data_IF_921154911247
#
_entry.id   IF_921154911247
#
_cell.length_a   1.000
_cell.length_b   1.000
_cell.length_c   1.000
_cell.angle_alpha   90.00
_cell.angle_beta   90.00
_cell.angle_gamma   90.00
#
_symmetry.space_group_name_H-M   'P 1'
#
loop_
_entity.id
_entity.type
_entity.pdbx_description
1 polymer ?
#
# COMPACT_ATOMS: atom_id res chain seq x y z
N UNK A 1 -8.89 -11.97 19.80
CA UNK A 1 -7.38 -11.54 19.69
C UNK A 1 -7.10 -10.36 20.11
N UNK A 2 -5.58 -10.89 20.76
CA UNK A 2 -5.50 -9.08 21.46
C UNK A 2 -3.45 -9.00 21.11
N UNK A 3 -3.61 -7.95 20.23
CA UNK A 3 -2.25 -7.55 19.58
C UNK A 3 -1.28 -6.45 21.00
N UNK A 4 -0.80 -7.76 21.62
CA UNK A 4 0.29 -7.12 22.99
C UNK A 4 1.05 -6.53 22.31
N UNK A 5 1.73 -6.30 20.97
CA UNK A 5 2.36 -5.28 20.47
C UNK A 5 2.03 -5.27 19.09
N UNK A 6 2.50 -4.59 17.97
CA UNK A 6 2.88 -4.20 16.73
C UNK A 6 3.60 -3.33 16.07
N UNK A 7 4.59 -3.20 16.68
CA UNK A 7 6.25 -2.72 16.20
C UNK A 7 7.03 -3.73 15.01
N UNK A 8 7.71 -3.60 14.51
CA UNK A 8 8.94 -4.60 14.05
C UNK A 8 9.59 -5.49 15.33
N UNK A 9 10.28 -6.03 15.59
CA UNK A 9 11.40 -7.15 16.71
C UNK A 9 11.55 -6.19 17.83
N UNK A 10 12.46 -5.25 17.89
CA UNK A 10 13.20 -4.28 18.39
C UNK A 10 12.00 -3.52 19.04
N UNK A 11 10.60 -3.17 18.24
CA UNK A 11 9.84 -2.17 18.54
C UNK A 11 9.80 -0.70 17.80
N UNK A 12 9.26 0.01 18.37
CA UNK A 12 9.22 1.33 17.75
C UNK A 12 8.76 2.64 18.78
N UNK A 13 9.87 3.26 19.48
CA UNK A 13 10.86 3.98 19.09
C UNK A 13 12.29 2.14 19.04
N UNK A 14 13.33 2.17 18.49
CA UNK A 14 14.30 1.13 17.75
C UNK A 14 15.11 2.21 19.37
N UNK A 15 15.78 1.36 20.25
CA UNK A 15 16.27 1.57 21.55
C UNK A 15 16.95 2.90 21.19
N UNK A 16 18.29 2.68 20.24
CA UNK A 16 19.35 3.61 19.99
C UNK A 16 19.29 4.51 18.76
N UNK A 17 18.42 4.27 18.09
CA UNK A 17 18.09 5.60 17.31
C UNK A 17 17.39 6.48 17.26
N UNK A 18 18.58 7.49 16.88
CA UNK A 18 18.23 9.01 16.74
C UNK A 18 17.10 9.60 15.89
N UNK A 19 16.88 9.03 14.72
CA UNK A 19 15.98 9.21 13.18
C UNK A 19 14.75 10.30 13.96
N UNK A 20 14.26 10.72 12.82
CA UNK A 20 12.95 11.64 13.08
C UNK A 20 11.98 10.48 13.82
N UNK A 21 11.70 9.29 13.04
CA UNK A 21 10.54 8.51 13.13
C UNK A 21 10.36 7.85 14.59
N UNK A 22 11.59 7.30 15.02
CA UNK A 22 12.12 6.83 16.66
C UNK A 22 12.18 8.27 17.72
N UNK A 23 12.17 9.57 17.16
CA UNK A 23 11.84 10.36 17.99
C UNK A 23 10.24 11.11 18.52
N UNK A 24 9.75 10.53 17.09
CA UNK A 24 8.33 10.98 16.89
C UNK A 24 7.55 9.76 17.50
N UNK A 25 7.69 8.43 17.05
CA UNK A 25 6.93 7.74 17.94
C UNK A 25 6.90 7.81 19.58
N UNK A 26 6.24 8.24 20.22
CA UNK A 26 6.31 8.10 21.39
C UNK A 26 4.86 8.41 22.49
N UNK A 27 4.11 7.97 23.94
CA UNK A 27 2.93 8.01 24.21
C UNK A 27 2.23 6.98 23.04
N UNK A 28 0.86 7.47 22.63
CA UNK A 28 0.18 6.12 21.40
C UNK A 28 1.25 5.97 20.26
N UNK A 29 2.12 6.81 19.71
CA UNK A 29 2.84 6.53 18.98
C UNK A 29 3.78 5.33 19.00
N UNK A 30 4.01 5.01 20.11
CA UNK A 30 4.88 3.91 20.52
C UNK A 30 4.38 2.78 20.66
N UNK A 31 5.29 1.57 20.05
CA UNK A 31 4.96 0.07 19.40
C UNK A 31 6.13 -0.88 20.43
N UNK A 32 5.30 -1.58 21.04
CA UNK A 32 6.11 -2.58 21.45
C UNK A 32 6.32 -3.71 20.16
N UNK A 33 7.31 -4.75 20.24
CA UNK A 33 7.36 -6.06 19.06
C UNK A 33 6.40 -6.62 19.54
N UNK A 34 5.75 -7.26 18.04
CA UNK A 34 4.42 -7.51 17.89
C UNK A 34 4.47 -9.24 18.73
N UNK A 35 3.65 -9.34 19.22
CA UNK A 35 2.82 -9.97 19.82
C UNK A 35 1.38 -10.34 19.95
N UNK A 36 0.88 -11.72 19.34
CA UNK A 36 -0.47 -12.00 19.53
C UNK A 36 -0.85 -12.85 20.24
N UNK A 37 -2.06 -13.04 21.54
CA UNK A 37 -2.55 -13.68 22.26
C UNK A 37 -4.06 -14.37 21.65
N UNK A 38 -4.10 -15.44 21.08
CA UNK A 38 -5.74 -15.93 21.26
C UNK A 38 -5.86 -16.46 21.98
N UNK A 39 -7.45 -15.69 22.38
CA UNK A 39 -8.23 -16.66 23.06
C UNK A 39 -7.66 -17.06 24.69
N UNK A 40 -6.61 -16.56 24.56
CA UNK A 40 -5.46 -16.29 25.86
C UNK A 40 -5.03 -17.70 25.91
N UNK A 41 -5.06 -18.68 25.24
CA UNK A 41 -4.56 -19.93 24.86
C UNK A 41 -3.46 -20.04 23.93
N UNK A 42 -3.31 -19.54 23.25
CA UNK A 42 -2.15 -19.51 22.22
C UNK A 42 -1.47 -18.34 21.70
N UNK A 43 -0.25 -18.18 22.11
CA UNK A 43 0.26 -17.05 21.95
C UNK A 43 1.34 -16.93 20.89
N UNK A 44 1.10 -16.20 19.87
CA UNK A 44 1.98 -16.18 18.72
C UNK A 44 3.25 -15.02 18.50
N UNK A 45 4.38 -15.59 18.39
CA UNK A 45 5.39 -14.75 18.84
C UNK A 45 6.14 -14.05 20.68
N UNK A 46 7.00 -14.49 20.79
CA UNK A 46 7.45 -14.32 21.97
C UNK A 46 8.91 -13.42 22.40
N UNK A 47 8.68 -12.30 22.10
CA UNK A 47 9.88 -10.82 22.04
C UNK A 47 9.56 -10.34 23.55
N UNK A 48 11.22 -9.41 23.40
CA UNK A 48 11.06 -9.16 25.05
C UNK A 48 10.19 -8.45 25.92
N UNK A 49 9.60 -8.39 27.20
CA UNK A 49 8.26 -7.39 27.18
C UNK A 49 7.23 -8.04 27.01
N UNK A 50 6.89 -8.88 26.26
CA UNK A 50 5.73 -9.44 25.87
C UNK A 50 4.48 -10.12 27.13
N UNK A 51 4.89 -10.58 27.97
CA UNK A 51 4.36 -10.47 29.60
C UNK A 51 3.87 -9.28 29.84
N UNK A 52 4.77 -7.97 30.25
CA UNK A 52 4.40 -6.60 30.68
C UNK A 52 3.82 -6.40 29.82
N UNK A 53 3.33 -6.60 28.22
CA UNK A 53 2.42 -6.06 27.65
C UNK A 53 1.40 -6.39 27.78
N UNK A 54 1.34 -7.94 27.73
CA UNK A 54 0.25 -8.76 28.29
C UNK A 54 -0.62 -8.45 29.73
N UNK A 55 -0.16 -8.02 30.63
CA UNK A 55 -0.20 -7.35 31.94
C UNK A 55 -1.01 -5.89 31.86
N UNK A 56 -0.45 -4.89 30.63
CA UNK A 56 -0.74 -3.85 30.22
C UNK A 56 -1.99 -3.82 29.78
N UNK A 57 -2.68 -4.29 28.62
CA UNK A 57 -3.12 -4.97 28.19
C UNK A 57 -4.42 -5.72 28.67
N UNK A 58 -4.24 -6.25 30.47
CA UNK A 58 -5.48 -6.48 31.06
C UNK A 58 -4.72 -7.90 30.79
N UNK A 59 -4.56 -8.88 30.36
CA UNK A 59 -4.24 -10.48 30.22
C UNK A 59 -3.22 -10.74 31.11
N UNK A 60 -3.50 -12.03 31.80
CA UNK A 60 -2.83 -13.16 32.17
C UNK A 60 -2.04 -13.79 31.35
N UNK A 61 -0.61 -14.07 31.36
CA UNK A 61 -0.89 -15.51 30.61
C UNK A 61 -0.32 -16.65 30.74
N UNK A 62 -1.27 -17.35 32.61
CA UNK A 62 -1.24 -18.63 33.42
C UNK A 62 -2.31 -19.47 32.08
N UNK A 63 -3.14 -18.52 31.36
CA UNK A 63 -3.90 -19.53 30.13
C UNK A 63 -3.40 -20.00 29.25
N UNK A 64 -2.18 -19.51 28.54
CA UNK A 64 -1.70 -19.91 27.60
C UNK A 64 -1.03 -21.30 27.39
N UNK A 65 -1.28 -21.89 27.04
CA UNK A 65 -1.16 -23.67 26.10
C UNK A 65 0.04 -23.93 25.24
N UNK A 66 -0.18 -23.10 24.35
CA UNK A 66 0.60 -22.99 23.17
C UNK A 66 1.58 -21.77 23.07
N UNK A 67 3.04 -21.65 22.65
CA UNK A 67 3.77 -20.89 22.05
C UNK A 67 4.58 -21.17 20.89
N UNK A 68 3.98 -20.24 19.64
CA UNK A 68 4.30 -20.25 18.58
C UNK A 68 5.39 -19.49 18.02
N UNK A 69 6.54 -19.10 17.53
CA UNK A 69 7.07 -18.68 16.78
C UNK A 69 7.12 -18.07 15.50
N UNK A 70 7.53 -17.06 15.07
CA UNK A 70 7.52 -17.11 13.30
C UNK A 70 8.72 -16.90 12.38
N UNK A 71 9.45 -16.54 13.61
CA UNK A 71 11.10 -16.52 13.09
C UNK A 71 11.92 -17.58 13.50
N UNK A 72 12.81 -18.32 12.60
CA UNK A 72 14.05 -18.78 12.86
C UNK A 72 14.76 -18.76 13.90
N UNK A 73 15.66 -19.89 14.78
CA UNK A 73 16.26 -19.83 15.81
C UNK A 73 17.31 -18.63 16.31
N UNK A 74 17.98 -18.18 15.00
CA UNK A 74 18.65 -16.65 14.57
C UNK A 74 17.85 -15.53 14.95
N UNK A 75 16.42 -15.81 15.24
CA UNK A 75 15.39 -14.12 14.78
C UNK A 75 16.00 -13.77 16.22
N UNK A 76 14.81 -12.73 16.89
CA UNK A 76 14.63 -11.85 17.54
C UNK A 76 14.90 -12.43 18.83
N UNK A 77 15.85 -12.21 20.12
CA UNK A 77 15.75 -12.75 21.13
C UNK A 77 14.15 -12.86 22.15
N UNK A 78 14.51 -13.83 22.61
CA UNK A 78 13.49 -14.49 23.45
C UNK A 78 13.06 -14.38 24.97
N UNK A 79 12.14 -14.11 25.58
CA UNK A 79 12.21 -13.63 26.73
C UNK A 79 10.77 -14.82 27.01
N UNK A 80 11.22 -15.99 27.70
CA UNK A 80 10.27 -16.74 28.20
C UNK A 80 9.55 -17.00 29.64
N UNK A 81 9.17 -16.08 30.03
CA UNK A 81 8.61 -15.86 32.03
C UNK A 81 8.68 -17.07 32.33
N UNK A 82 8.74 -17.47 33.48
CA UNK A 82 8.47 -18.63 34.26
C UNK A 82 6.93 -18.91 34.20
N UNK A 83 6.72 -20.53 33.79
CA UNK A 83 5.04 -20.78 33.81
C UNK A 83 4.25 -21.09 31.79
N UNK A 84 5.53 -20.00 31.14
CA UNK A 84 4.77 -20.55 29.75
C UNK A 84 5.50 -22.23 29.38
N UNK A 85 5.04 -22.47 28.12
CA UNK A 85 4.82 -23.62 27.74
C UNK A 85 6.29 -23.41 27.01
N UNK A 86 7.10 -24.64 26.22
CA UNK A 86 7.97 -24.10 25.38
C UNK A 86 7.59 -23.32 24.41
N UNK A 87 8.52 -22.65 23.60
CA UNK A 87 8.39 -21.76 22.40
C UNK A 87 8.74 -22.79 21.35
N UNK A 88 8.36 -22.89 20.51
CA UNK A 88 8.48 -23.93 18.83
C UNK A 88 8.11 -23.64 17.91
N UNK A 89 8.28 -23.66 16.62
CA UNK A 89 7.89 -23.86 15.23
C UNK A 89 7.26 -25.07 14.76
N UNK A 90 5.70 -25.07 14.16
CA UNK A 90 5.43 -25.77 13.89
C UNK A 90 5.88 -26.16 12.20
N UNK A 91 6.82 -26.75 11.86
CA UNK A 91 7.15 -27.37 10.38
C UNK A 91 5.96 -26.90 9.28
N UNK A 92 6.38 -26.29 8.23
CA UNK A 92 5.60 -25.48 7.24
C UNK A 92 4.66 -27.07 6.41
N UNK A 93 3.67 -26.32 6.33
CA UNK A 93 2.24 -27.23 6.12
C UNK A 93 2.04 -28.16 6.61
N UNK A 94 2.47 -28.46 8.07
CA UNK A 94 1.97 -28.80 8.93
C UNK A 94 1.02 -28.22 9.82
N UNK A 95 -0.29 -29.19 10.23
CA UNK A 95 -1.15 -28.16 11.10
C UNK A 95 -0.88 -29.07 12.73
N UNK A 96 -1.04 -27.94 13.61
CA UNK A 96 -1.66 -28.80 14.78
C UNK A 96 -2.60 -28.25 15.91
N UNK A 97 -3.37 -28.90 16.39
CA UNK A 97 -4.97 -28.74 17.16
C UNK A 97 -4.64 -28.69 18.45
N UNK A 98 -4.78 -27.68 18.77
CA UNK A 98 -5.13 -27.42 20.64
C UNK A 98 -6.05 -27.72 21.32
N UNK A 99 -5.80 -27.58 22.52
CA UNK A 99 -6.82 -28.48 23.56
C UNK A 99 -7.93 -27.10 23.45
N UNK A 100 -7.48 -25.77 22.75
CA UNK A 100 -8.66 -24.86 22.48
C UNK A 100 -9.81 -25.07 21.79
N UNK A 101 -9.08 -26.26 21.07
CA UNK A 101 -10.21 -26.74 19.87
C UNK A 101 -9.34 -25.66 18.42
N UNK A 102 -8.37 -24.81 18.83
CA UNK A 102 -8.14 -24.37 17.48
C UNK A 102 -7.23 -25.21 16.60
N UNK A 103 -7.44 -24.94 15.37
CA UNK A 103 -6.68 -25.78 14.79
C UNK A 103 -5.28 -24.40 13.94
N UNK A 104 -3.62 -24.98 14.39
CA UNK A 104 -3.33 -23.95 13.66
C UNK A 104 -2.24 -24.65 12.76
N UNK A 105 -2.24 -24.12 11.11
CA UNK A 105 -1.45 -24.56 10.23
C UNK A 105 -0.29 -23.47 9.83
N UNK A 106 0.93 -23.91 9.53
CA UNK A 106 1.90 -23.24 9.15
C UNK A 106 2.39 -22.64 7.40
N UNK A 107 2.18 -22.04 6.91
CA UNK A 107 2.11 -21.53 5.83
C UNK A 107 3.42 -21.06 5.53
N UNK A 108 4.34 -22.19 4.20
CA UNK A 108 5.31 -21.44 4.45
C UNK A 108 5.58 -20.00 3.59
N UNK A 109 6.99 -19.56 4.00
CA UNK A 109 7.09 -17.69 3.43
C UNK A 109 8.06 -18.14 2.51
N UNK A 110 8.17 -17.06 1.81
CA UNK A 110 9.19 -16.34 0.50
C UNK A 110 10.46 -16.06 1.67
N UNK A 111 10.85 -15.58 3.06
CA UNK A 111 11.82 -15.64 3.56
C UNK A 111 11.93 -16.38 4.94
N UNK A 112 13.11 -16.21 5.51
CA UNK A 112 12.83 -17.35 6.63
C UNK A 112 12.27 -16.84 7.87
N UNK A 113 11.19 -17.56 8.13
CA UNK A 113 10.33 -17.63 8.92
C UNK A 113 8.67 -18.70 8.44
N UNK A 114 8.19 -18.81 9.45
CA UNK A 114 6.62 -19.56 9.06
C UNK A 114 5.35 -18.23 9.75
N UNK A 115 4.69 -18.26 8.55
CA UNK A 115 3.15 -17.62 8.99
C UNK A 115 2.22 -18.69 9.23
N UNK A 116 1.44 -18.33 10.36
CA UNK A 116 0.36 -19.33 10.84
C UNK A 116 -1.02 -18.95 10.96
N UNK A 117 -1.53 -19.76 9.80
CA UNK A 117 -3.15 -19.69 9.94
C UNK A 117 -3.43 -20.47 10.74
N UNK A 118 -4.95 -19.53 11.93
CA UNK A 118 -5.33 -20.00 12.92
C UNK A 118 -6.77 -20.32 12.83
N UNK A 119 -7.50 -21.56 12.43
CA UNK A 119 -9.07 -21.71 12.51
C UNK A 119 -9.68 -21.70 13.94
N UNK A 120 -10.68 -21.26 14.21
CA UNK A 120 -11.06 -20.94 15.64
C UNK A 120 -11.93 -22.18 15.32
N UNK A 121 -12.60 -22.69 16.28
CA UNK A 121 -13.41 -23.62 16.47
C UNK A 121 -14.62 -23.87 15.68
N UNK A 122 -15.40 -22.33 15.69
CA UNK A 122 -16.26 -22.34 14.74
C UNK A 122 -16.24 -21.25 13.60
N UNK A 123 -14.91 -22.10 12.87
CA UNK A 123 -14.33 -21.77 11.72
C UNK A 123 -13.86 -20.51 11.14
N UNK A 124 -13.90 -19.62 12.33
CA UNK A 124 -13.13 -18.43 11.99
C UNK A 124 -11.73 -18.07 11.71
N UNK A 125 -11.19 -17.76 10.69
CA UNK A 125 -9.58 -17.71 10.20
C UNK A 125 -8.97 -16.72 9.95
N UNK A 126 -8.20 -16.43 10.92
CA UNK A 126 -6.86 -15.42 10.87
C UNK A 126 -5.39 -15.95 10.01
N UNK A 127 -5.07 -15.36 9.65
CA UNK A 127 -3.42 -15.34 9.14
C UNK A 127 -2.96 -14.44 9.73
N UNK A 128 -2.03 -14.59 10.29
CA UNK A 128 -0.64 -14.14 10.65
C UNK A 128 0.96 -14.53 10.42
N UNK A 129 1.42 -12.73 9.68
CA UNK A 129 2.78 -13.60 9.11
C UNK A 129 3.74 -12.66 9.36
N UNK A 130 4.82 -13.37 9.39
CA UNK A 130 6.34 -12.73 10.58
C UNK A 130 6.51 -11.20 9.63
N UNK A 131 7.26 -10.53 10.09
CA UNK A 131 7.82 -9.30 9.66
C UNK A 131 8.69 -9.44 8.30
N UNK A 132 8.33 -9.03 7.01
CA UNK A 132 9.36 -8.76 5.86
C UNK A 132 8.91 -10.26 5.37
N UNK A 133 8.18 -10.92 5.77
CA UNK A 133 7.37 -12.34 5.07
C UNK A 133 5.99 -12.23 4.23
N UNK A 134 6.37 -12.46 3.17
CA UNK A 134 5.14 -12.97 2.58
C UNK A 134 5.00 -14.50 2.09
N UNK A 135 3.73 -15.44 2.05
CA UNK A 135 3.34 -16.23 1.41
C UNK A 135 3.94 -17.17 0.52
N UNK A 136 4.75 -17.98 0.20
CA UNK A 136 5.22 -18.84 -0.32
C UNK A 136 4.40 -19.78 -1.30
N UNK A 137 4.87 -19.09 -2.99
CA UNK A 137 3.59 -19.76 -3.58
C UNK A 137 1.68 -19.28 -3.71
N UNK A 138 1.19 -19.66 -4.52
CA UNK A 138 -0.11 -18.86 -4.45
C UNK A 138 -1.10 -20.47 -4.75
N UNK A 139 -1.11 -21.08 -3.54
CA UNK A 139 -1.50 -21.73 -3.09
C UNK A 139 -3.10 -21.03 -2.70
N UNK A 140 -4.04 -21.88 -4.00
CA UNK A 140 -5.59 -21.19 -4.19
C UNK A 140 -6.11 -21.40 -2.53
N UNK A 141 -6.81 -20.48 -2.26
CA UNK A 141 -6.89 -20.00 -0.53
C UNK A 141 -8.31 -20.03 -1.24
N UNK A 142 -8.82 -21.40 -0.39
CA UNK A 142 -10.14 -21.84 -0.31
C UNK A 142 -11.27 -21.09 -0.22
N UNK A 143 -11.06 -20.45 0.63
CA UNK A 143 -12.22 -18.78 1.52
C UNK A 143 -11.04 -18.25 1.12
N UNK A 144 -11.47 -16.59 1.25
CA UNK A 144 -11.07 -15.75 2.10
C UNK A 144 -10.97 -15.85 3.76
N UNK A 145 -9.28 -14.86 4.23
CA UNK A 145 -9.45 -14.59 5.40
C UNK A 145 -10.54 -13.99 6.06
N UNK A 146 -10.76 -14.37 6.96
CA UNK A 146 -12.04 -13.20 8.23
C UNK A 146 -11.16 -12.22 8.29
N UNK A 147 -9.26 -12.50 9.05
CA UNK A 147 -8.78 -11.49 9.24
C UNK A 147 -7.18 -11.56 8.88
N UNK A 148 -6.44 -10.57 8.34
CA UNK A 148 -5.03 -10.89 7.58
C UNK A 148 -4.22 -9.81 8.47
N UNK A 149 -2.82 -10.46 9.53
CA UNK A 149 -2.29 -9.59 10.45
C UNK A 149 -1.09 -9.98 9.81
N UNK A 150 -0.38 -8.61 8.95
CA UNK A 150 0.72 -8.72 8.58
C UNK A 150 1.82 -7.37 8.50
N UNK A 151 2.80 -7.20 8.00
CA UNK A 151 4.21 -6.05 7.58
C UNK A 151 3.47 -5.42 6.26
N UNK A 152 2.11 -4.58 6.12
CA UNK A 152 1.76 -4.10 5.24
C UNK A 152 2.59 -3.32 4.30
N UNK A 153 3.06 -2.96 4.96
CA UNK A 153 4.45 -1.39 4.87
C UNK A 153 5.60 -1.69 4.62
N UNK A 154 6.24 -2.83 5.36
CA UNK A 154 7.68 -3.05 4.36
C UNK A 154 7.17 -4.62 3.21
N UNK A 155 5.86 -5.32 3.07
CA UNK A 155 5.72 -6.20 2.02
C UNK A 155 4.73 -6.23 1.45
N UNK A 156 4.31 -4.81 1.16
CA UNK A 156 3.03 -4.64 -0.17
C UNK A 156 2.81 -5.73 -1.02
N UNK A 157 3.46 -6.31 -1.82
CA UNK A 157 3.63 -7.39 -2.92
C UNK A 157 3.10 -8.63 -1.75
N UNK A 158 3.27 -9.15 -0.45
CA UNK A 158 2.67 -10.42 0.53
C UNK A 158 1.10 -9.82 0.17
N UNK A 159 0.36 -8.40 0.70
CA UNK A 159 -0.71 -8.62 0.50
C UNK A 159 -1.06 -8.42 -1.25
N UNK A 160 -0.60 -8.29 -2.35
CA UNK A 160 -1.18 -8.28 -3.52
C UNK A 160 -0.88 -9.82 -3.81
N UNK A 161 -0.30 -10.72 -3.47
CA UNK A 161 -0.11 -11.93 -3.68
C UNK A 161 -1.87 -12.43 -2.72
N UNK A 162 -1.45 -11.99 -1.79
CA UNK A 162 -2.81 -12.64 -0.57
C UNK A 162 -4.37 -12.40 -1.38
N UNK A 163 -4.57 -11.10 -2.04
CA UNK A 163 -5.64 -10.67 -3.32
C UNK A 163 -5.43 -11.86 -4.30
N UNK A 164 -4.41 -11.91 -4.89
CA UNK A 164 -4.33 -12.62 -6.31
C UNK A 164 -5.14 -14.19 -5.87
N UNK A 165 -4.53 -14.26 -4.68
CA UNK A 165 -4.69 -16.39 -4.41
C UNK A 165 -5.99 -16.13 -3.81
N UNK A 166 -7.02 -14.98 -3.89
CA UNK A 166 -8.51 -14.90 -3.27
C UNK A 166 -8.19 -15.32 -1.88
N UNK A 167 -7.26 -14.81 -0.71
CA UNK A 167 -6.74 -15.21 0.62
C UNK A 167 -7.20 -13.56 1.11
N UNK A 168 -7.33 -12.83 0.80
CA UNK A 168 -7.94 -11.21 0.80
C UNK A 168 -9.05 -11.01 0.04
N UNK A 169 -10.05 -10.88 0.62
CA UNK A 169 -11.30 -10.13 -0.04
C UNK A 169 -12.10 -8.80 0.89
N UNK A 170 -13.58 -8.11 0.20
CA UNK A 170 -13.94 -7.04 0.58
C UNK A 170 -14.29 -7.23 2.16
N UNK A 171 -14.61 -8.46 2.79
CA UNK A 171 -15.09 -8.10 4.19
C UNK A 171 -13.39 -8.77 4.90
N UNK A 172 -12.42 -9.05 4.45
CA UNK A 172 -11.24 -9.25 5.33
C UNK A 172 -10.60 -8.08 5.62
N UNK A 173 -10.44 -7.94 7.07
CA UNK A 173 -10.37 -7.04 7.92
C UNK A 173 -8.50 -7.12 7.70
N UNK A 174 -7.82 -6.02 7.47
CA UNK A 174 -6.29 -5.75 7.33
C UNK A 174 -5.70 -5.07 8.18
N UNK A 175 -4.80 -6.16 9.26
CA UNK A 175 -4.58 -5.05 10.45
C UNK A 175 -2.74 -4.87 10.13
N UNK A 176 -2.53 -4.03 10.05
CA UNK A 176 -0.60 -3.86 10.05
C UNK A 176 0.13 -3.97 11.28
N UNK A 177 1.11 -5.02 11.14
CA UNK A 177 1.80 -4.63 12.37
C UNK A 177 3.26 -4.73 12.23
N UNK A 178 4.58 -5.12 12.58
CA UNK A 178 5.86 -5.25 12.23
C UNK A 178 6.64 -3.22 12.06
N UNK A 179 5.56 -2.43 12.46
CA UNK A 179 5.50 -1.08 12.13
C UNK A 179 6.97 -0.21 12.77
N UNK A 180 7.85 -0.15 11.43
CA UNK A 180 9.25 0.15 11.97
C UNK A 180 9.84 1.66 12.00
N UNK A 181 10.76 1.99 12.05
CA UNK A 181 11.09 2.91 12.06
C UNK A 181 11.47 3.78 10.25
N UNK A 182 11.59 3.00 9.47
CA UNK A 182 11.51 3.03 8.40
C UNK A 182 10.01 3.22 7.62
N UNK A 183 9.21 3.37 8.41
CA UNK A 183 7.65 3.84 7.90
C UNK A 183 7.85 5.31 8.07
N UNK A 184 6.99 5.79 7.93
CA UNK A 184 6.41 7.44 8.10
C UNK A 184 6.06 7.76 9.27
N UNK A 185 5.73 9.03 9.79
CA UNK A 185 5.22 9.04 10.40
C UNK A 185 3.17 8.94 11.40
N UNK A 186 3.19 8.56 11.98
CA UNK A 186 1.51 7.95 12.17
C UNK A 186 0.30 8.48 11.39
N UNK A 187 0.33 10.00 11.38
CA UNK A 187 -0.71 10.04 9.85
C UNK A 187 -0.49 9.74 8.49
N UNK A 188 0.76 9.74 8.63
CA UNK A 188 0.99 9.08 7.28
C UNK A 188 1.22 7.48 6.52
N UNK A 189 1.18 6.87 8.20
CA UNK A 189 0.88 5.72 8.00
C UNK A 189 -0.29 5.29 7.58
N UNK A 190 -1.29 5.90 8.63
CA UNK A 190 -3.08 5.44 8.53
C UNK A 190 -3.50 5.60 7.10
N UNK A 191 -2.84 6.98 6.54
CA UNK A 191 -3.41 7.58 5.24
C UNK A 191 -2.61 6.04 4.06
N UNK A 192 -1.54 5.50 3.83
CA UNK A 192 -1.18 4.53 3.20
C UNK A 192 -1.34 3.04 3.60
N UNK A 193 -2.30 2.89 4.95
CA UNK A 193 -2.82 1.68 5.04
C UNK A 193 -4.09 1.48 4.62
N UNK A 194 -4.58 2.81 4.18
CA UNK A 194 -6.19 2.90 4.23
C UNK A 194 -6.14 2.71 2.70
N UNK A 195 -5.31 3.28 1.86
CA UNK A 195 -4.72 3.49 0.44
C UNK A 195 -4.53 2.10 -0.06
N UNK A 196 -4.28 1.23 0.63
CA UNK A 196 -4.67 -0.39 0.87
C UNK A 196 -5.04 -1.08 1.72
N UNK A 197 -6.08 -0.51 1.98
CA UNK A 197 -7.61 -1.13 2.37
C UNK A 197 -7.24 -1.87 3.82
N UNK A 198 -6.18 -1.15 4.30
CA UNK A 198 -5.78 -2.03 5.83
C UNK A 198 -5.63 -1.28 6.87
N UNK A 199 -5.37 -0.93 8.00
CA UNK A 199 -5.54 -0.30 9.13
C UNK A 199 -4.15 -0.91 10.33
N UNK A 200 -3.73 0.25 11.00
CA UNK A 200 -3.07 0.29 12.25
C UNK A 200 -4.05 0.06 13.15
N UNK A 201 -3.93 -0.42 14.22
CA UNK A 201 -4.42 -0.61 15.66
C UNK A 201 -3.26 0.03 16.96
N UNK A 202 -3.42 0.47 18.00
CA UNK A 202 -2.68 0.47 19.06
C UNK A 202 -2.40 -0.76 20.07
N UNK A 203 -1.13 -0.86 20.32
CA UNK A 203 -0.75 -2.22 21.45
C UNK A 203 -1.99 -2.49 22.68
N UNK A 204 -2.16 -3.65 22.72
CA UNK A 204 -3.35 -3.85 23.59
C UNK A 204 -4.37 -4.13 23.36
N UNK A 205 -4.76 -3.60 21.37
CA UNK A 205 -5.93 -3.92 21.02
C UNK A 205 -6.61 -4.94 20.91
N UNK A 206 -7.41 -5.14 21.82
CA UNK A 206 -8.33 -6.55 21.41
C UNK A 206 -9.82 -6.68 20.30
N UNK A 207 -9.16 -7.41 19.08
CA UNK A 207 -9.90 -6.97 18.25
C UNK A 207 -10.66 -8.66 18.13
N UNK A 208 -11.87 -8.53 17.47
CA UNK A 208 -12.30 -9.87 17.23
C UNK A 208 -12.89 -10.23 15.99
N UNK A 209 -12.10 -11.74 15.75
CA UNK A 209 -11.93 -11.72 14.23
C UNK A 209 -13.04 -12.84 13.85
N UNK A 210 -14.22 -12.19 12.48
CA UNK A 210 -15.06 -12.40 12.01
C UNK A 210 -16.15 -11.06 12.40
N UNK A 211 -15.84 -9.96 13.20
CA UNK A 211 -16.57 -8.80 12.89
C UNK A 211 -16.62 -7.91 12.08
N UNK A 212 -17.44 -7.83 11.29
CA UNK A 212 -17.35 -6.43 10.47
C UNK A 212 -17.19 -5.36 10.79
N UNK A 213 -15.94 -4.81 10.92
CA UNK A 213 -15.10 -3.40 10.25
C UNK A 213 -15.67 -3.09 9.18
N UNK A 214 -15.94 -1.59 9.09
CA UNK A 214 -15.99 -1.13 8.18
C UNK A 214 -14.29 -0.71 7.66
N UNK A 215 -14.44 -1.50 6.49
CA UNK A 215 -13.03 -1.32 6.15
C UNK A 215 -12.84 0.04 4.96
N UNK A 216 -11.85 0.78 4.86
CA UNK A 216 -11.67 1.97 4.08
C UNK A 216 -11.44 1.63 3.18
N UNK A 217 -13.06 2.23 2.06
CA UNK A 217 -13.03 2.11 0.95
C UNK A 217 -11.89 2.84 0.19
N UNK A 218 -10.98 1.99 -0.62
CA UNK A 218 -9.99 2.13 -1.47
C UNK A 218 -10.38 3.53 -2.38
N UNK A 219 -9.84 4.41 -2.74
CA UNK A 219 -10.66 5.25 -3.67
C UNK A 219 -10.24 4.70 -5.18
N UNK A 220 -11.40 4.82 -5.85
CA UNK A 220 -11.54 4.19 -7.22
C UNK A 220 -10.45 5.16 -8.09
N UNK A 221 -10.67 6.69 -8.05
CA UNK A 221 -9.97 7.54 -8.83
C UNK A 221 -9.02 8.19 -8.23
N UNK A 222 -7.70 8.64 -7.96
CA UNK A 222 -7.04 9.67 -7.56
C UNK A 222 -6.32 10.29 -9.02
N UNK A 223 -6.05 11.30 -7.92
CA UNK A 223 -5.15 12.31 -9.09
C UNK A 223 -3.80 13.08 -7.88
N UNK A 224 -3.00 12.81 -8.30
CA UNK A 224 -1.52 12.98 -8.07
C UNK A 224 -0.68 13.59 -7.65
N UNK A 225 -0.92 15.38 -7.82
CA UNK A 225 0.07 16.45 -8.82
C UNK A 225 1.44 16.75 -7.90
N UNK A 226 1.92 17.71 -8.14
CA UNK A 226 3.04 18.19 -7.70
C UNK A 226 4.17 18.71 -8.63
N UNK A 227 5.56 19.12 -8.04
CA UNK A 227 6.57 19.91 -8.52
C UNK A 227 7.11 19.04 -9.66
N UNK A 228 8.24 19.40 -10.45
CA UNK A 228 9.14 18.56 -10.92
C UNK A 228 10.17 17.74 -9.29
N UNK A 229 10.55 16.48 -9.47
CA UNK A 229 11.14 15.69 -8.42
C UNK A 229 10.63 15.82 -7.30
N UNK A 230 9.20 16.21 -7.13
CA UNK A 230 8.40 16.36 -5.88
C UNK A 230 8.58 14.63 -5.25
N UNK A 231 8.47 13.65 -5.90
CA UNK A 231 8.33 12.90 -5.55
C UNK A 231 7.07 11.68 -5.63
N UNK A 232 5.71 12.64 -6.49
CA UNK A 232 4.97 12.46 -7.09
C UNK A 232 4.41 10.98 -7.91
N UNK A 233 5.12 10.73 -8.47
CA UNK A 233 5.41 8.80 -9.13
C UNK A 233 5.83 7.78 -8.28
N UNK A 234 6.13 7.96 -7.21
CA UNK A 234 6.35 7.11 -6.19
C UNK A 234 5.32 7.05 -4.81
N UNK A 235 4.79 8.03 -4.82
CA UNK A 235 3.55 8.21 -3.97
C UNK A 235 2.19 7.33 -4.84
N UNK A 236 2.37 7.73 -6.34
CA UNK A 236 1.09 6.98 -7.19
C UNK A 236 1.89 5.74 -7.15
N UNK A 237 2.70 5.19 -7.04
CA UNK A 237 2.88 3.37 -7.46
C UNK A 237 2.94 3.16 -5.87
N UNK A 238 2.70 3.59 -4.98
CA UNK A 238 2.95 2.96 -3.42
C UNK A 238 1.28 3.06 -2.93
N UNK A 239 0.32 3.30 -3.81
CA UNK A 239 -1.06 3.41 -4.10
C UNK A 239 -1.69 2.04 -4.50
N UNK A 240 -1.04 1.76 -5.52
CA UNK A 240 -1.27 0.48 -6.23
C UNK A 240 -0.54 -0.84 -5.88
N UNK A 241 0.77 -0.71 -5.20
CA UNK A 241 1.47 -2.00 -4.70
C UNK A 241 1.30 -2.93 -4.38
N UNK A 242 0.13 -2.87 -3.69
CA UNK A 242 -0.64 -3.75 -2.85
C UNK A 242 -1.62 -4.47 -3.83
N UNK A 243 -1.60 -3.99 -4.81
CA UNK A 243 -2.48 -4.83 -5.96
C UNK A 243 -1.86 -5.92 -6.54
N UNK A 244 -3.03 -6.86 -7.16
CA UNK A 244 -2.14 -8.23 -7.45
C UNK A 244 -1.65 -7.66 -9.27
N UNK A 245 -2.25 -7.34 -9.76
CA UNK A 245 -1.79 -6.41 -11.75
C UNK A 245 -1.94 -5.16 -11.42
N UNK A 246 -1.00 -4.53 -11.95
CA UNK A 246 -1.17 -2.68 -12.09
C UNK A 246 -0.96 -2.67 -13.71
N UNK A 247 -1.97 -2.00 -14.98
CA UNK A 247 -1.17 -1.14 -15.69
C UNK A 247 -0.53 0.11 -15.70
N UNK A 248 0.72 0.25 -15.78
CA UNK A 248 1.65 1.17 -16.08
C UNK A 248 0.88 1.99 -17.38
N UNK A 249 0.70 3.54 -17.39
CA UNK A 249 0.73 3.93 -19.09
C UNK A 249 1.51 5.33 -18.54
N UNK A 250 2.82 4.90 -19.38
CA UNK A 250 3.63 6.01 -19.64
C UNK A 250 3.44 6.77 -20.98
N UNK A 251 3.18 8.11 -21.04
CA UNK A 251 2.30 8.84 -21.71
C UNK A 251 3.73 9.29 -22.10
N UNK A 252 5.04 9.35 -21.76
CA UNK A 252 5.91 10.32 -22.22
C UNK A 252 6.51 9.70 -23.63
N UNK A 253 6.36 8.32 -23.75
CA UNK A 253 7.11 7.59 -24.93
C UNK A 253 8.91 7.08 -24.83
N UNK A 254 9.37 6.72 -25.74
CA UNK A 254 10.59 6.79 -25.70
C UNK A 254 11.49 8.09 -26.24
N UNK A 255 12.30 9.11 -25.69
CA UNK A 255 12.95 9.96 -26.25
C UNK A 255 13.97 9.56 -26.83
N UNK A 256 14.35 9.11 -27.83
CA UNK A 256 15.27 8.71 -28.86
C UNK A 256 16.41 9.58 -28.24
N UNK A 257 17.81 9.22 -27.30
CA UNK A 257 18.97 9.88 -27.70
C UNK A 257 19.26 10.43 -26.25
N UNK A 258 18.43 10.77 -25.21
CA UNK A 258 18.52 10.70 -23.96
C UNK A 258 18.75 9.47 -23.16
N UNK A 259 20.14 9.80 -22.67
CA UNK A 259 20.58 8.41 -21.83
C UNK A 259 20.00 8.73 -20.65
N UNK A 260 19.98 9.67 -19.85
CA UNK A 260 19.21 10.77 -18.82
C UNK A 260 17.70 10.20 -18.30
N UNK A 261 16.99 10.11 -19.67
CA UNK A 261 15.79 9.80 -19.52
C UNK A 261 15.56 8.01 -19.71
N UNK A 262 16.69 7.62 -20.94
CA UNK A 262 16.30 5.81 -20.59
C UNK A 262 17.29 5.23 -19.13
N UNK A 263 17.96 5.81 -18.27
CA UNK A 263 18.22 5.53 -16.77
C UNK A 263 17.18 5.46 -16.21
N UNK A 264 16.24 7.21 -15.81
CA UNK A 264 15.47 6.75 -15.04
C UNK A 264 13.98 5.82 -15.66
N UNK A 265 13.83 5.55 -16.46
CA UNK A 265 12.70 5.11 -17.05
C UNK A 265 13.22 3.42 -16.67
N UNK A 266 14.47 3.01 -16.58
CA UNK A 266 15.06 1.63 -15.98
C UNK A 266 14.66 1.29 -15.09
N UNK A 267 15.60 2.82 -13.73
CA UNK A 267 15.26 2.59 -12.58
C UNK A 267 13.48 2.55 -11.90
N UNK A 268 13.27 2.71 -12.82
CA UNK A 268 10.93 3.20 -12.64
C UNK A 268 10.48 1.60 -12.87
N UNK A 269 11.55 1.14 -13.91
CA UNK A 269 10.85 -0.26 -14.19
C UNK A 269 10.91 -1.39 -12.93
N UNK A 270 12.28 -0.80 -12.32
CA UNK A 270 13.45 -2.34 -11.94
C UNK A 270 12.35 -2.11 -10.53
N UNK A 271 12.04 -0.48 -10.01
CA UNK A 271 11.17 -0.39 -8.55
C UNK A 271 10.39 -0.85 -8.54
N UNK A 272 9.37 -1.68 -9.79
CA UNK A 272 8.14 -2.01 -9.83
C UNK A 272 8.09 -3.02 -9.65
N UNK A 273 6.52 -4.12 -8.99
CA UNK A 273 6.83 -4.92 -8.98
C UNK A 273 6.45 -6.00 -10.42
N UNK A 274 7.24 -7.18 -10.52
CA UNK A 274 7.36 -8.03 -11.50
C UNK A 274 5.92 -8.25 -12.06
N UNK A 275 5.14 -7.87 -11.70
CA UNK A 275 3.67 -8.35 -11.67
C UNK A 275 2.85 -7.27 -12.72
N UNK A 276 3.33 -6.40 -12.99
CA UNK A 276 2.85 -5.04 -13.41
C UNK A 276 2.75 -4.97 -14.70
N UNK A 277 2.59 -4.01 -15.34
CA UNK A 277 2.74 -4.31 -17.02
C UNK A 277 2.70 -3.11 -17.30
N UNK A 278 3.95 -2.98 -18.41
CA UNK A 278 3.67 -1.40 -18.91
C UNK A 278 3.27 -1.15 -20.14
N UNK A 279 2.09 0.19 -20.76
CA UNK A 279 2.04 0.42 -22.07
C UNK A 279 2.42 1.45 -22.21
N UNK A 280 3.23 1.52 -23.50
CA UNK A 280 3.70 3.25 -24.01
C UNK A 280 2.75 3.92 -24.92
N UNK A 281 1.70 4.59 -24.61
CA UNK A 281 0.90 5.23 -25.05
C UNK A 281 0.10 6.60 -24.76
N UNK A 282 -0.11 7.60 -25.62
CA UNK A 282 -1.12 8.48 -25.17
C UNK A 282 -2.78 8.59 -25.30
N UNK A 283 -3.44 7.08 -26.10
CA UNK A 283 -4.49 6.70 -26.22
C UNK A 283 -4.89 6.05 -24.68
N UNK A 284 -5.18 7.37 -23.86
CA UNK A 284 -5.91 6.64 -22.78
C UNK A 284 -7.19 6.45 -22.64
N UNK A 285 -8.61 7.16 -23.58
CA UNK A 285 -9.68 7.04 -22.85
C UNK A 285 -10.08 5.50 -23.82
N UNK A 286 -9.47 4.61 -24.88
CA UNK A 286 -9.84 3.17 -24.74
C UNK A 286 -9.21 2.24 -23.85
N UNK A 287 -8.51 2.80 -23.21
CA UNK A 287 -7.61 2.05 -21.94
C UNK A 287 -8.81 2.22 -20.81
N UNK A 288 -9.32 3.12 -20.91
CA UNK A 288 -10.22 3.79 -19.72
C UNK A 288 -11.31 2.86 -19.86
N UNK A 289 -12.00 2.90 -21.00
CA UNK A 289 -13.22 2.39 -21.68
C UNK A 289 -13.20 0.65 -21.64
N UNK A 290 -12.52 0.17 -21.41
CA UNK A 290 -12.52 -1.27 -21.22
C UNK A 290 -12.24 -1.92 -19.96
N UNK A 291 -12.40 -3.18 -19.49
CA UNK A 291 -12.65 -4.07 -18.36
C UNK A 291 -10.73 -4.22 -18.14
N UNK A 292 -10.42 -4.11 -16.95
CA UNK A 292 -9.08 -4.53 -16.94
C UNK A 292 -8.28 -3.96 -15.22
N UNK A 293 -7.13 -4.57 -15.02
CA UNK A 293 -6.39 -4.53 -13.47
C UNK A 293 -6.67 -2.62 -13.53
N UNK A 294 -6.05 -2.14 -12.11
CA UNK A 294 -5.72 -0.46 -11.79
C UNK A 294 -4.87 -0.15 -13.27
N UNK A 295 -5.01 0.69 -13.17
CA UNK A 295 -4.31 1.57 -14.01
C UNK A 295 -3.25 3.02 -13.55
N UNK A 296 -2.20 3.27 -13.67
CA UNK A 296 -1.32 4.07 -13.35
C UNK A 296 -0.95 5.16 -14.48
N UNK A 297 -1.33 6.10 -14.71
CA UNK A 297 -1.16 6.83 -15.67
C UNK A 297 0.03 7.69 -15.27
N UNK A 298 1.09 7.72 -16.03
CA UNK A 298 2.01 8.79 -15.56
C UNK A 298 2.70 9.35 -17.42
N UNK A 299 2.49 10.41 -17.03
CA UNK A 299 1.73 11.63 -17.20
C UNK A 299 0.69 12.46 -17.92
N UNK A 300 0.10 12.93 -17.04
CA UNK A 300 -1.52 13.73 -17.69
C UNK A 300 -0.11 15.28 -18.01
N UNK A 301 0.66 15.78 -17.78
CA UNK A 301 1.44 16.61 -18.91
C UNK A 301 2.32 15.98 -19.89
N UNK A 302 2.49 15.17 -20.38
CA UNK A 302 2.99 14.37 -21.31
C UNK A 302 1.69 14.39 -22.08
N UNK A 303 1.02 13.58 -21.77
CA UNK A 303 -0.21 13.46 -22.56
C UNK A 303 -0.88 14.85 -23.22
N UNK A 304 -0.66 15.87 -22.68
CA UNK A 304 -1.55 17.26 -22.53
C UNK A 304 -0.33 17.46 -23.66
N UNK A 305 1.23 17.54 -23.62
CA UNK A 305 2.01 17.70 -24.81
C UNK A 305 1.80 17.17 -26.03
N UNK A 306 1.48 15.82 -26.08
CA UNK A 306 1.27 15.09 -26.98
C UNK A 306 -0.28 15.64 -28.30
N UNK A 307 -1.32 15.49 -27.07
CA UNK A 307 -2.65 16.34 -27.49
C UNK A 307 -2.68 17.70 -28.06
N UNK A 308 -1.15 18.57 -27.42
CA UNK A 308 -0.90 19.91 -28.36
C UNK A 308 -0.53 19.83 -29.65
N UNK A 309 0.73 18.82 -29.89
CA UNK A 309 1.09 18.52 -30.65
C UNK A 309 -0.21 18.10 -31.87
N UNK A 310 -0.63 17.16 -31.82
CA UNK A 310 -1.71 16.52 -32.72
C UNK A 310 -2.90 17.37 -33.18
N UNK A 311 -3.13 18.52 -32.77
CA UNK A 311 -4.29 19.28 -32.86
C UNK A 311 -2.87 21.01 -33.48
N UNK A 312 -1.98 20.67 -33.52
CA UNK A 312 -1.26 22.24 -34.12
C UNK A 312 -1.00 23.09 -32.66
N UNK A 313 -1.58 23.11 -31.40
CA UNK A 313 -1.85 24.26 -30.59
C UNK A 313 -0.49 24.85 -29.84
N UNK A 314 0.86 24.61 -30.52
CA UNK A 314 2.02 25.53 -30.64
C UNK A 314 1.89 26.41 -31.84
N UNK A 315 0.98 26.45 -32.69
CA UNK A 315 1.34 27.61 -34.05
C UNK A 315 0.19 28.26 -33.46
N UNK A 316 0.64 29.49 -33.23
CA UNK A 316 -0.60 30.77 -33.00
C UNK A 316 -1.84 31.11 -34.03
N UNK A 317 -1.23 30.64 -34.99
CA UNK A 317 -2.98 30.60 -36.44
C UNK A 317 -3.61 29.39 -36.26
N UNK A 318 -3.02 28.28 -36.31
CA UNK A 318 -3.47 27.09 -36.13
C UNK A 318 -4.29 26.87 -34.36
N UNK A 319 -3.41 27.06 -33.68
CA UNK A 319 -4.53 27.64 -32.32
C UNK A 319 -6.30 28.15 -32.59
N UNK A 320 -5.56 29.60 -33.18
CA UNK A 320 -6.81 30.23 -33.30
C UNK A 320 -7.80 29.64 -34.36
N UNK A 321 -7.50 29.09 -35.07
CA UNK A 321 -8.76 28.56 -36.61
C UNK A 321 -9.20 27.36 -36.29
N UNK A 322 -8.56 26.47 -35.66
CA UNK A 322 -9.37 24.74 -35.09
C UNK A 322 -8.63 24.21 -33.77
N UNK A 323 -7.44 24.51 -33.35
CA UNK A 323 -6.54 23.78 -32.74
C UNK A 323 -6.78 24.17 -30.66
N UNK A 324 -7.60 24.99 -30.62
CA UNK A 324 -8.52 25.39 -29.65
C UNK A 324 -9.32 24.10 -29.08
N UNK A 325 -10.52 23.88 -30.36
CA UNK A 325 -11.72 23.31 -30.22
C UNK A 325 -11.40 21.96 -30.24
N UNK A 326 -10.17 21.26 -30.70
CA UNK A 326 -10.01 19.92 -31.21
C UNK A 326 -9.37 19.43 -30.20
N UNK A 327 -8.57 20.17 -29.00
CA UNK A 327 -7.58 19.87 -27.81
C UNK A 327 -8.84 20.05 -26.85
N UNK A 328 -10.28 20.92 -27.01
CA UNK A 328 -10.76 20.86 -25.79
C UNK A 328 -11.91 19.32 -26.21
N UNK A 329 -12.01 19.23 -27.43
CA UNK A 329 -12.56 17.79 -27.80
C UNK A 329 -12.11 16.58 -26.62
N UNK A 330 -10.54 16.52 -27.09
CA UNK A 330 -9.93 15.41 -26.75
C UNK A 330 -9.49 15.36 -25.07
N UNK A 331 -9.42 16.50 -24.22
CA UNK A 331 -9.94 16.67 -22.75
C UNK A 331 -11.39 16.10 -22.70
N UNK A 332 -12.05 16.86 -23.63
CA UNK A 332 -13.49 15.99 -22.78
C UNK A 332 -13.68 14.44 -22.93
N UNK A 333 -13.26 14.20 -24.25
CA UNK A 333 -12.93 12.68 -24.35
C UNK A 333 -12.82 11.82 -22.85
N UNK A 334 -11.13 12.05 -22.47
CA UNK A 334 -10.29 11.84 -21.42
C UNK A 334 -11.32 11.71 -20.20
N UNK A 335 -11.81 13.38 -20.07
CA UNK A 335 -12.14 13.27 -18.57
C UNK A 335 -13.50 12.21 -18.65
N UNK A 336 -14.53 12.56 -19.75
CA UNK A 336 -15.64 11.44 -19.97
C UNK A 336 -15.44 9.82 -19.63
N UNK A 337 -14.11 9.60 -20.28
CA UNK A 337 -13.52 7.71 -19.58
C UNK A 337 -12.81 7.64 -18.95
N UNK A 338 -12.37 8.69 -17.94
CA UNK A 338 -12.42 8.98 -16.51
C UNK A 338 -13.57 8.69 -15.65
N UNK A 339 -15.10 9.62 -16.25
CA UNK A 339 -15.78 9.24 -15.48
C UNK A 339 -16.84 8.19 -15.56
N UNK A 340 -16.48 7.40 -16.61
CA UNK A 340 -17.27 6.32 -17.16
C UNK A 340 -16.46 4.94 -16.52
N UNK A 341 -14.82 5.13 -16.33
CA UNK A 341 -14.41 4.01 -15.96
C UNK A 341 -14.74 2.97 -14.59
N UNK A 342 -14.90 1.68 -14.85
CA UNK A 342 -15.07 0.97 -13.89
C UNK A 342 -13.86 0.55 -12.97
N UNK A 343 -12.39 0.99 -13.45
CA UNK A 343 -11.27 0.27 -13.39
C UNK A 343 -10.84 1.69 -12.25
N UNK A 344 -9.64 0.80 -11.08
CA UNK A 344 -9.05 1.63 -10.16
C UNK A 344 -7.96 2.63 -11.26
N UNK A 345 -8.11 3.85 -10.83
CA UNK A 345 -6.83 4.90 -11.63
C UNK A 345 -6.48 5.81 -11.07
N UNK A 346 -5.01 5.74 -11.21
CA UNK A 346 -4.46 6.57 -10.03
C UNK A 346 -3.31 7.43 -11.24
N UNK A 347 -3.75 8.73 -11.34
CA UNK A 347 -3.11 9.54 -12.54
C UNK A 347 -2.27 10.62 -12.01
N UNK A 348 -0.95 10.78 -12.40
CA UNK A 348 0.41 11.87 -12.21
C UNK A 348 -0.29 13.22 -13.03
N UNK A 349 -0.11 14.23 -12.63
CA UNK A 349 0.56 15.60 -13.28
C UNK A 349 1.55 16.28 -12.56
N UNK A 350 2.14 17.17 -13.21
CA UNK A 350 2.57 18.55 -12.41
C UNK A 350 2.05 19.87 -12.44
N UNK A 351 2.38 20.14 -11.36
CA UNK A 351 2.15 21.57 -11.16
C UNK A 351 2.69 22.25 -11.58
N UNK A 352 2.21 22.94 -12.60
CA UNK A 352 3.27 24.34 -13.08
C UNK A 352 2.66 25.80 -12.74
N UNK A 353 1.94 25.88 -12.22
CA UNK A 353 1.31 27.35 -12.16
C UNK A 353 1.89 28.40 -11.27
N UNK A 354 2.39 27.42 -10.28
CA UNK A 354 3.07 28.78 -9.05
C UNK A 354 4.50 29.09 -9.45
N UNK A 355 4.59 29.36 -10.92
CA UNK A 355 5.85 30.29 -11.26
C UNK A 355 5.34 31.21 -12.01
N UNK A 356 6.72 32.24 -12.69
CA UNK A 356 6.54 33.52 -13.03
C UNK A 356 5.70 32.79 -14.22
N UNK A 357 4.67 33.94 -15.32
CA UNK A 357 4.42 33.42 -16.23
C UNK A 357 5.48 33.52 -16.92
N UNK A 358 5.39 32.43 -18.59
CA UNK A 358 6.53 32.22 -19.76
C UNK A 358 5.94 33.61 -20.63
N UNK A 359 7.32 33.49 -20.78
CA UNK A 359 7.71 34.68 -22.01
C UNK A 359 7.33 34.05 -23.74
N UNK A 360 7.16 32.95 -23.47
CA UNK A 360 6.56 32.37 -24.66
C UNK A 360 5.01 31.73 -24.89
N UNK A 361 4.73 32.27 -26.24
CA UNK A 361 2.92 32.17 -26.13
C UNK A 361 2.72 30.58 -26.17
N UNK A 362 3.09 29.73 -26.93
CA UNK A 362 2.85 28.25 -26.85
C UNK A 362 2.95 27.96 -25.56
N UNK A 363 3.77 28.04 -24.35
CA UNK A 363 4.83 27.60 -22.72
C UNK A 363 3.46 28.20 -21.85
N UNK A 364 3.26 29.45 -22.25
CA UNK A 364 1.75 30.32 -21.51
C UNK A 364 0.71 28.95 -21.74
N UNK A 365 0.45 28.56 -23.28
CA UNK A 365 -1.16 28.22 -23.37
C UNK A 365 -0.69 26.50 -22.70
N UNK A 366 0.58 26.29 -22.68
CA UNK A 366 0.66 25.02 -22.14
C UNK A 366 -0.02 24.63 -20.92
N UNK A 367 0.80 25.97 -19.88
CA UNK A 367 0.84 26.21 -18.31
C UNK A 367 -0.95 26.09 -18.09
N UNK A 368 -1.46 27.02 -19.08
CA UNK A 368 -3.08 27.18 -18.68
C UNK A 368 -3.72 26.29 -18.99
N UNK A 369 -3.53 25.31 -20.18
CA UNK A 369 -4.27 24.22 -20.67
C UNK A 369 -3.95 22.98 -19.40
N UNK A 370 -2.54 23.12 -19.35
CA UNK A 370 -2.36 22.07 -18.35
C UNK A 370 -3.19 22.41 -16.53
N UNK A 371 -3.45 23.31 -16.38
CA UNK A 371 -3.94 24.05 -15.21
C UNK A 371 -5.69 23.86 -15.41
N UNK A 372 -6.03 24.00 -16.56
CA UNK A 372 -7.70 23.51 -16.73
C UNK A 372 -8.01 21.84 -16.65
N UNK A 373 -6.89 21.10 -17.67
CA UNK A 373 -6.80 19.61 -17.27
C UNK A 373 -6.92 19.04 -16.08
N UNK A 374 -5.96 19.58 -15.01
CA UNK A 374 -5.65 19.30 -13.70
C UNK A 374 -6.79 19.30 -13.26
N UNK A 375 -7.75 20.06 -13.08
CA UNK A 375 -9.11 20.68 -12.74
C UNK A 375 -9.75 19.81 -13.19
N UNK A 376 -10.50 20.01 -14.42
CA UNK A 376 -11.50 18.98 -14.97
C UNK A 376 -11.09 17.36 -14.61
N UNK A 377 -9.96 16.94 -14.43
CA UNK A 377 -9.87 15.86 -14.32
C UNK A 377 -9.82 15.23 -12.52
N UNK A 378 -9.53 16.56 -11.83
CA UNK A 378 -9.54 16.63 -10.41
C UNK A 378 -11.43 16.15 -9.99
N UNK A 379 -12.05 16.61 -10.89
CA UNK A 379 -13.20 17.01 -10.61
C UNK A 379 -13.76 15.26 -10.26
N UNK A 380 -13.56 14.71 -11.65
CA UNK A 380 -13.89 13.17 -11.46
C UNK A 380 -13.28 12.07 -10.47
N UNK A 381 -12.66 12.77 -9.35
CA UNK A 381 -11.35 11.77 -8.81
C UNK A 381 -12.18 12.08 -7.17
N UNK A 382 -12.22 10.97 -6.52
CA UNK A 382 -12.69 11.01 -5.14
C UNK A 382 -11.55 12.17 -4.09
N UNK A 383 -10.30 11.05 -4.58
CA UNK A 383 -9.00 11.55 -3.70
C UNK A 383 -8.30 12.88 -4.96
N UNK A 384 -7.57 13.28 -4.21
CA UNK A 384 -6.78 14.44 -4.80
C UNK A 384 -5.29 14.75 -3.74
N UNK A 385 -4.37 15.01 -4.26
CA UNK A 385 -3.52 14.37 -3.53
C UNK A 385 -2.54 16.08 -4.26
N UNK A 386 -1.75 16.73 -3.34
CA UNK A 386 -0.49 17.05 -3.66
C UNK A 386 0.44 16.84 -3.12
N UNK A 387 1.97 16.42 -3.84
CA UNK A 387 3.24 16.01 -3.72
C UNK A 387 4.33 16.92 -3.29
N UNK A 388 4.71 17.67 -1.87
CA UNK A 388 5.76 18.38 -2.22
C UNK A 388 6.96 17.46 -0.66
N UNK A 389 8.16 17.92 -1.29
CA UNK A 389 9.25 17.07 -0.98
C UNK A 389 9.22 15.37 -0.25
N UNK A 390 8.37 14.75 -1.27
CA UNK A 390 7.98 13.34 -0.86
C UNK A 390 6.88 13.42 -0.19
N UNK A 391 6.17 14.31 0.53
CA UNK A 391 4.93 14.55 1.21
C UNK A 391 3.65 14.09 0.64
N UNK A 392 2.72 13.56 0.73
CA UNK A 392 1.36 13.69 0.22
C UNK A 392 0.46 14.95 1.07
N UNK A 393 0.08 15.35 0.15
CA UNK A 393 -0.80 16.68 1.18
C UNK A 393 -2.57 16.25 0.46
N UNK A 394 -3.19 15.68 1.41
CA UNK A 394 -4.81 15.73 1.19
C UNK A 394 -5.56 16.98 0.54
N UNK A 395 -5.79 17.23 -0.82
CA UNK A 395 -6.57 18.41 -0.81
C UNK A 395 -7.99 17.87 -1.03
N UNK A 396 -8.43 16.52 -1.78
CA UNK A 396 -9.30 16.15 -1.42
C UNK A 396 -8.82 15.03 -0.86
N UNK A 397 -10.48 13.74 0.02
CA UNK A 397 -9.88 12.58 0.41
C UNK A 397 -11.32 12.66 2.22
#
# INVERSE_FOLDING_TARGET
MTLLGTGAPEGLPRPDCPCAACAAARGTGARAATALLVDGALLLDLTPGAALAAARAGHSLTGVRQVLLTHPHDGPALELPAGLPAAGRVPDGRELTLISGHRVRAVPMDSPGTGYEVTSPEGVRLLYLPPGGAPAGVAEVGRPYDMVVADVMGRPDGLARLRAAGGVGAATDVVAVHLDHDVPSCGEVDRRLAAAGARAVPDGSTLVVGEYHAVPDVPRRTLVTGGARSGKSLEAERRLESFPEVLYVATGGARDGDTEWAARVTAHRDRRPGSWRTEETCELAPLLGRDGPPLLIDCLSLWLTDAMDRVGAWDDDVWAKSGERELRERVAELVGAVRATARTVVAVTNEVGAGIVPGDAGTRRFRDELGRLNAAFADECEHVLLVVAGQALGLRG
#
